data_IF_439772213534
#
_entry.id   IF_439772213534
#
_cell.length_a   1.000
_cell.length_b   1.000
_cell.length_c   1.000
_cell.angle_alpha   90.00
_cell.angle_beta   90.00
_cell.angle_gamma   90.00
#
_symmetry.space_group_name_H-M   'P 1'
#
loop_
_entity.id
_entity.type
_entity.pdbx_description
1 polymer ?
#
# COMPACT_ATOMS: atom_id res chain seq x y z
N UNK A 1 -7.51 1.98 -12.99
CA UNK A 1 -5.65 1.98 -13.12
C UNK A 1 -5.11 3.56 -12.48
N UNK A 2 -3.97 2.80 -11.45
CA UNK A 2 -3.60 3.88 -11.19
C UNK A 2 -2.34 4.28 -12.01
N UNK A 3 -2.71 5.54 -12.19
CA UNK A 3 -2.08 6.38 -13.33
C UNK A 3 -1.73 8.04 -12.48
N UNK A 4 -0.97 8.78 -13.09
CA UNK A 4 -0.64 10.04 -12.31
C UNK A 4 -1.81 11.38 -12.99
N UNK A 5 -2.27 11.78 -12.27
CA UNK A 5 -3.58 12.83 -12.82
C UNK A 5 -2.50 14.09 -14.26
N UNK A 6 -1.63 14.09 -13.76
CA UNK A 6 -0.11 15.17 -14.97
C UNK A 6 0.78 14.90 -14.68
N UNK A 7 1.06 14.58 -16.19
CA UNK A 7 2.37 14.42 -16.58
C UNK A 7 3.46 15.58 -17.46
N UNK A 8 4.36 16.04 -17.66
CA UNK A 8 5.25 16.97 -18.30
C UNK A 8 5.29 16.73 -19.55
N UNK A 9 5.37 15.52 -20.16
CA UNK A 9 5.59 14.67 -21.54
C UNK A 9 4.87 13.23 -21.57
N UNK A 10 4.34 13.17 -22.51
CA UNK A 10 3.08 11.88 -22.31
C UNK A 10 4.02 10.28 -22.78
N UNK A 11 5.16 10.42 -23.48
CA UNK A 11 6.41 9.62 -24.49
C UNK A 11 7.44 10.12 -23.62
N UNK A 12 8.18 9.19 -22.62
CA UNK A 12 9.77 9.35 -21.80
C UNK A 12 10.75 8.32 -22.71
N UNK A 13 11.94 8.33 -22.37
CA UNK A 13 12.66 7.45 -22.78
C UNK A 13 12.72 6.19 -21.71
N UNK A 14 13.22 5.18 -22.53
CA UNK A 14 13.05 3.54 -21.75
C UNK A 14 14.24 4.10 -20.17
N UNK A 15 15.32 4.74 -20.19
CA UNK A 15 15.92 4.70 -19.10
C UNK A 15 16.83 3.65 -18.76
N UNK A 16 17.96 3.63 -17.62
CA UNK A 16 18.22 2.32 -17.16
C UNK A 16 17.74 2.35 -15.96
N UNK A 17 17.79 1.50 -14.85
CA UNK A 17 17.51 0.77 -13.75
C UNK A 17 18.63 0.35 -12.49
N UNK A 18 20.19 1.07 -13.08
CA UNK A 18 20.89 0.40 -12.76
C UNK A 18 21.56 1.42 -11.30
N UNK A 19 22.01 0.84 -10.08
CA UNK A 19 22.61 1.15 -8.76
C UNK A 19 21.40 1.31 -7.80
N UNK A 20 22.08 1.78 -6.67
CA UNK A 20 21.62 1.69 -5.43
C UNK A 20 20.26 2.16 -5.01
N UNK A 21 19.21 2.36 -4.22
CA UNK A 21 18.18 3.44 -3.73
C UNK A 21 19.11 4.56 -2.77
N UNK A 22 19.09 5.67 -3.18
CA UNK A 22 19.56 6.42 -2.23
C UNK A 22 18.47 7.14 -1.38
N UNK A 23 16.98 6.99 -1.80
CA UNK A 23 15.57 7.92 -0.81
C UNK A 23 14.64 6.42 -0.62
N UNK A 24 14.05 6.90 0.12
CA UNK A 24 12.68 6.02 0.57
C UNK A 24 13.42 4.20 0.44
N UNK A 25 14.65 4.47 1.17
CA UNK A 25 15.41 3.04 1.87
C UNK A 25 14.80 2.75 3.06
N UNK A 26 14.54 3.54 4.01
CA UNK A 26 14.20 3.24 5.18
C UNK A 26 12.63 3.30 5.47
N UNK A 27 12.20 2.38 6.40
CA UNK A 27 10.82 2.60 6.67
C UNK A 27 10.86 3.69 7.76
N UNK A 28 9.58 4.38 7.51
CA UNK A 28 8.86 6.14 8.13
C UNK A 28 7.92 6.48 8.57
N UNK A 29 6.97 5.84 7.99
CA UNK A 29 5.80 5.16 8.04
C UNK A 29 5.16 4.55 9.15
N UNK A 30 5.89 3.71 8.97
CA UNK A 30 4.83 2.39 9.36
C UNK A 30 5.77 1.63 10.35
N UNK A 31 5.64 0.43 11.47
CA UNK A 31 6.33 -0.48 12.06
C UNK A 31 7.56 -1.06 11.45
N UNK A 32 6.66 -2.11 10.22
CA UNK A 32 7.09 -2.74 9.27
C UNK A 32 7.15 -2.39 7.90
N UNK A 33 8.54 -3.39 6.84
CA UNK A 33 8.32 -2.53 5.65
C UNK A 33 8.46 -3.99 4.95
N UNK A 34 8.13 -3.49 3.66
CA UNK A 34 8.57 -4.20 2.62
C UNK A 34 10.19 -3.87 1.41
N UNK A 35 11.25 -4.09 1.58
CA UNK A 35 11.93 -3.40 0.68
C UNK A 35 12.60 -4.56 -0.54
N UNK A 36 12.99 -3.68 -1.55
CA UNK A 36 13.42 -4.14 -2.38
C UNK A 36 14.50 -4.64 -2.67
N UNK A 37 15.79 -6.24 -2.91
CA UNK A 37 16.61 -6.66 -3.25
C UNK A 37 17.18 -6.68 -4.43
N UNK A 38 16.75 -6.67 -5.95
CA UNK A 38 16.94 -6.22 -6.87
C UNK A 38 15.97 -5.62 -7.68
N UNK A 39 16.45 -4.68 -8.68
CA UNK A 39 16.35 -3.59 -9.82
C UNK A 39 14.93 -3.97 -10.49
N UNK A 40 13.76 -3.39 -10.87
CA UNK A 40 12.57 -3.71 -11.47
C UNK A 40 11.37 -3.12 -11.60
N UNK A 41 10.65 -2.87 -12.44
CA UNK A 41 9.69 -2.18 -12.67
C UNK A 41 8.36 -2.98 -12.28
N UNK A 42 7.55 -2.13 -11.54
CA UNK A 42 6.42 -2.46 -10.53
C UNK A 42 5.29 -1.86 -11.39
N UNK A 43 3.99 -2.39 -12.17
CA UNK A 43 3.20 -1.78 -12.45
C UNK A 43 2.53 -1.38 -11.72
N UNK A 44 1.39 -0.39 -11.86
CA UNK A 44 -0.02 -0.09 -11.04
C UNK A 44 -0.57 -1.63 -10.84
N UNK A 45 -0.94 -2.42 -11.49
CA UNK A 45 -2.11 -3.92 -11.37
C UNK A 45 -1.40 -4.73 -9.83
N UNK A 46 0.20 -4.73 -10.13
CA UNK A 46 1.46 -4.96 -9.48
C UNK A 46 1.06 -4.65 -7.53
N UNK A 47 1.04 -3.53 -7.65
CA UNK A 47 1.25 -2.69 -6.91
C UNK A 47 -0.66 -2.69 -5.66
N UNK A 48 -1.65 -2.34 -6.92
CA UNK A 48 -2.66 -3.26 -6.54
C UNK A 48 -3.21 -4.18 -6.11
N UNK A 49 -2.37 -4.99 -6.85
CA UNK A 49 -2.46 -6.73 -6.31
C UNK A 49 -2.08 -6.79 -4.85
N UNK A 50 -0.69 -6.18 -4.30
CA UNK A 50 0.27 -6.44 -3.20
C UNK A 50 -0.74 -5.63 -2.09
N UNK A 51 -0.93 -4.18 -2.07
CA UNK A 51 -2.08 -4.02 -1.46
C UNK A 51 -3.56 -4.43 -0.99
N UNK A 52 -3.98 -5.20 -1.66
CA UNK A 52 -5.13 -6.03 -1.66
C UNK A 52 -4.65 -7.38 -0.80
N UNK A 53 -3.63 -7.90 -0.95
CA UNK A 53 -3.17 -9.16 -0.17
C UNK A 53 -3.26 -8.58 0.94
N UNK A 54 -2.33 -7.75 1.24
CA UNK A 54 -2.31 -7.17 2.87
C UNK A 54 -3.31 -6.53 3.57
N UNK A 55 -4.41 -6.05 2.70
CA UNK A 55 -5.19 -5.34 3.63
C UNK A 55 -6.41 -6.62 3.62
N UNK A 56 -6.14 -7.61 2.94
CA UNK A 56 -7.24 -9.38 2.70
C UNK A 56 -6.51 -9.75 4.21
N UNK A 57 -5.45 -9.75 4.53
CA UNK A 57 -4.55 -10.69 5.43
C UNK A 57 -5.19 -9.76 7.00
N UNK A 58 -5.30 -8.86 7.31
CA UNK A 58 -5.22 -8.05 8.17
C UNK A 58 -6.82 -7.92 8.56
N UNK A 59 -8.01 -8.46 7.45
CA UNK A 59 -9.13 -7.63 7.93
C UNK A 59 -9.72 -6.29 7.47
N UNK A 60 -9.08 -5.35 7.27
CA UNK A 60 -8.90 -4.15 7.84
C UNK A 60 -8.89 -3.37 9.18
N UNK A 61 -7.81 -4.16 9.55
CA UNK A 61 -6.99 -4.12 11.19
C UNK A 61 -5.88 -3.52 10.50
N UNK A 62 -5.22 -2.41 11.04
CA UNK A 62 -4.08 -1.40 10.91
C UNK A 62 -3.88 -0.42 9.78
N UNK A 63 -3.15 -0.27 9.89
CA UNK A 63 -2.41 0.84 8.48
C UNK A 63 -1.65 0.79 7.63
N UNK A 64 -1.86 0.52 6.20
CA UNK A 64 -0.86 0.14 5.41
C UNK A 64 -0.38 1.87 4.00
N UNK A 65 0.76 1.64 3.94
CA UNK A 65 1.27 2.76 3.11
C UNK A 65 1.42 2.37 2.05
N UNK A 66 1.60 2.67 0.97
CA UNK A 66 2.15 2.14 -0.64
C UNK A 66 3.39 3.69 -0.78
N UNK A 67 4.33 3.30 -0.66
CA UNK A 67 6.24 4.14 -0.89
C UNK A 67 6.23 4.13 -2.38
N UNK A 68 5.60 3.79 -3.22
CA UNK A 68 5.87 3.45 -4.77
C UNK A 68 4.80 4.08 -5.50
N UNK A 69 5.00 4.80 -6.63
CA UNK A 69 3.94 4.95 -7.36
C UNK A 69 4.24 5.02 -9.04
N UNK A 70 3.40 4.46 -9.95
CA UNK A 70 4.27 4.20 -11.40
C UNK A 70 3.88 5.39 -11.70
N UNK A 71 4.66 6.54 -12.20
CA UNK A 71 4.68 7.89 -12.64
C UNK A 71 5.69 7.71 -14.18
N UNK A 72 5.64 6.28 -14.33
CA UNK A 72 6.67 6.15 -15.90
C UNK A 72 5.80 5.75 -17.26
N UNK A 73 5.75 6.15 -18.04
CA UNK A 73 5.28 5.56 -18.93
C UNK A 73 5.88 5.03 -19.76
N UNK A 74 5.29 3.52 -19.65
CA UNK A 74 5.38 2.99 -20.86
C UNK A 74 4.92 2.74 -22.23
N UNK A 75 5.05 2.82 -23.27
CA UNK A 75 4.77 2.82 -24.86
C UNK A 75 5.11 1.48 -25.52
N UNK A 76 3.89 0.85 -25.93
CA UNK A 76 3.86 -0.02 -26.98
C UNK A 76 3.95 0.41 -28.54
N UNK A 77 4.05 -0.53 -29.58
CA UNK A 77 3.95 -0.34 -30.88
C UNK A 77 2.86 -1.45 -31.26
N UNK A 78 1.71 -1.86 -31.80
CA UNK A 78 1.18 -2.42 -31.95
C UNK A 78 2.08 -3.54 -33.09
N UNK A 79 1.51 -4.90 -32.70
CA UNK A 79 1.67 -6.26 -32.89
C UNK A 79 2.14 -6.53 -34.73
N UNK A 80 1.68 -5.48 -35.43
CA UNK A 80 1.75 -5.94 -36.68
C UNK A 80 2.14 -4.65 -37.58
N UNK A 81 3.10 -3.82 -36.77
CA UNK A 81 3.32 -2.84 -37.92
C UNK A 81 5.32 -2.93 -37.65
N UNK A 82 5.72 -2.42 -38.86
CA UNK A 82 7.39 -2.55 -38.99
C UNK A 82 7.91 -1.78 -38.27
N UNK A 83 9.00 -1.58 -37.84
CA UNK A 83 10.02 -0.81 -37.30
C UNK A 83 10.33 0.52 -37.94
N UNK A 84 10.68 1.38 -37.18
CA UNK A 84 10.61 2.92 -37.64
C UNK A 84 9.27 4.01 -37.51
N UNK A 85 8.98 4.69 -37.76
CA UNK A 85 7.83 6.04 -37.82
C UNK A 85 7.76 6.52 -36.11
N UNK A 86 9.02 6.25 -35.57
CA UNK A 86 8.96 6.74 -34.18
C UNK A 86 8.46 5.93 -33.31
N UNK A 87 8.33 6.28 -32.05
CA UNK A 87 7.46 5.56 -30.55
C UNK A 87 6.06 5.83 -30.48
N UNK A 88 5.43 4.21 -30.54
CA UNK A 88 4.36 3.92 -30.10
C UNK A 88 3.55 5.28 -28.64
N UNK A 89 2.21 4.68 -28.90
CA UNK A 89 1.42 5.11 -27.28
C UNK A 89 1.76 4.69 -26.42
N UNK A 90 1.88 5.52 -25.07
CA UNK A 90 1.82 5.21 -24.16
C UNK A 90 0.83 3.51 -23.57
N UNK A 91 0.79 3.00 -23.09
CA UNK A 91 0.04 1.79 -22.95
C UNK A 91 -0.09 1.71 -21.74
N UNK A 92 0.45 1.30 -20.57
CA UNK A 92 0.77 1.12 -19.19
C UNK A 92 1.82 1.95 -18.06
N UNK A 93 1.43 2.00 -16.86
CA UNK A 93 2.68 3.30 -16.19
C UNK A 93 3.12 2.49 -14.83
N UNK A 94 4.24 2.30 -14.75
CA UNK A 94 5.42 1.88 -13.74
C UNK A 94 6.08 2.55 -13.26
N UNK A 95 6.37 1.79 -11.92
CA UNK A 95 7.38 1.99 -11.05
C UNK A 95 8.50 2.13 -10.92
N UNK A 96 9.78 2.66 -11.16
CA UNK A 96 11.16 2.05 -11.34
C UNK A 96 11.36 1.91 -9.81
N UNK A 97 11.90 0.72 -9.73
CA UNK A 97 12.42 0.08 -8.23
C UNK A 97 14.25 0.11 -8.30
N UNK A 98 14.49 0.36 -7.27
CA UNK A 98 15.91 -0.10 -7.52
C UNK A 98 16.26 -0.59 -6.21
N UNK A 99 17.08 -1.85 -5.92
CA UNK A 99 17.54 -2.29 -4.62
C UNK A 99 17.39 -1.52 -3.06
N UNK A 100 17.18 -2.06 -2.31
CA UNK A 100 16.93 -0.98 -1.02
C UNK A 100 15.95 -0.27 -0.88
N UNK A 101 14.95 0.07 -2.27
CA UNK A 101 13.73 0.77 -1.69
C UNK A 101 12.86 0.22 -1.17
N UNK A 102 12.42 0.62 0.06
CA UNK A 102 11.14 0.14 0.74
C UNK A 102 9.37 0.60 -0.32
N UNK A 103 8.50 -0.59 -0.42
CA UNK A 103 7.62 -0.64 -1.57
C UNK A 103 6.46 -0.25 -0.56
N UNK A 104 5.99 -0.78 0.60
CA UNK A 104 5.31 -0.81 1.29
C UNK A 104 5.52 -0.96 3.12
N UNK A 105 4.65 -0.45 3.59
CA UNK A 105 4.88 -0.04 4.92
C UNK A 105 3.67 -0.55 5.69
N UNK A 106 3.76 -1.15 6.89
CA UNK A 106 2.41 -1.47 7.85
C UNK A 106 2.95 -1.04 9.12
N UNK A 107 1.62 -0.65 9.97
CA UNK A 107 1.72 -0.30 11.17
C UNK A 107 0.29 -0.92 12.19
N UNK A 108 -0.08 -0.80 13.14
CA UNK A 108 -1.26 -1.15 14.26
C UNK A 108 -1.53 -2.69 14.42
N UNK A 109 -0.22 -3.24 14.09
CA UNK A 109 -0.65 -4.86 14.08
C UNK A 109 0.65 -5.37 14.53
N UNK A 110 0.92 -6.91 14.85
CA UNK A 110 1.40 -7.66 15.87
C UNK A 110 2.82 -7.72 14.32
N UNK A 111 4.25 -8.66 14.63
CA UNK A 111 4.90 -8.80 13.62
C UNK A 111 4.69 -10.00 13.22
N UNK A 112 4.00 -11.26 14.07
CA UNK A 112 3.77 -12.10 13.10
C UNK A 112 2.53 -12.12 12.25
N UNK A 113 1.80 -11.21 12.50
CA UNK A 113 0.91 -10.82 11.18
C UNK A 113 1.41 -9.84 10.15
N UNK A 114 2.51 -9.00 9.96
CA UNK A 114 2.91 -8.10 9.55
C UNK A 114 3.88 -8.86 8.60
N UNK A 115 4.34 -9.78 8.67
CA UNK A 115 5.27 -10.88 8.22
C UNK A 115 4.92 -11.48 7.53
N UNK A 116 3.68 -12.03 8.05
CA UNK A 116 2.54 -13.14 6.99
C UNK A 116 1.90 -12.36 5.84
N UNK A 117 1.34 -11.08 6.60
CA UNK A 117 1.03 -10.48 5.54
C UNK A 117 1.51 -10.09 3.97
N UNK A 118 3.42 -9.35 4.65
CA UNK A 118 4.01 -8.87 3.75
C UNK A 118 4.79 -10.19 2.63
N UNK A 119 4.51 -11.10 3.81
CA UNK A 119 4.76 -12.39 3.09
C UNK A 119 3.90 -12.58 1.78
N UNK A 120 2.64 -12.64 1.63
CA UNK A 120 1.58 -12.42 0.43
C UNK A 120 1.49 -11.73 -0.01
N UNK A 121 2.32 -10.39 0.00
CA UNK A 121 2.63 -9.49 -0.65
C UNK A 121 3.59 -9.44 -1.84
N UNK A 122 4.32 -10.20 -1.35
CA UNK A 122 5.83 -10.51 -1.96
C UNK A 122 5.82 -11.17 -3.23
N UNK A 123 4.44 -11.95 -3.12
CA UNK A 123 4.34 -13.37 -4.42
C UNK A 123 3.27 -12.65 -5.09
N UNK A 124 3.05 -11.25 -4.69
CA UNK A 124 2.29 -10.79 -6.16
C UNK A 124 3.55 -9.83 -6.86
N UNK A 125 5.07 -9.38 -6.37
CA UNK A 125 5.85 -8.59 -6.90
C UNK A 125 6.58 -9.62 -7.70
N UNK A 126 7.18 -8.64 -9.28
CA UNK A 126 8.30 -9.66 -10.05
C UNK A 126 9.62 -9.54 -9.24
N UNK A 127 9.98 -9.38 -8.40
CA UNK A 127 11.47 -9.27 -7.69
C UNK A 127 11.34 -9.26 -6.31
N UNK A 128 12.62 -9.85 -6.27
CA UNK A 128 13.01 -10.43 -4.35
C UNK A 128 12.97 -9.26 -3.96
N UNK A 129 12.21 -9.27 -2.58
CA UNK A 129 12.12 -8.33 -1.50
C UNK A 129 12.15 -8.95 -0.11
N UNK A 130 12.62 -8.46 0.79
CA UNK A 130 12.85 -8.71 2.16
C UNK A 130 12.09 -8.06 3.01
N UNK A 131 11.77 -8.34 4.24
CA UNK A 131 10.91 -7.84 4.96
C UNK A 131 11.88 -7.21 5.64
N UNK A 132 11.53 -5.87 6.46
CA UNK A 132 12.56 -4.74 7.61
C UNK A 132 11.54 -4.35 8.71
N UNK A 133 12.08 -3.93 9.73
CA UNK A 133 11.45 -2.93 10.52
C UNK A 133 11.67 -2.10 10.45
N UNK A 134 11.25 -1.00 11.44
CA UNK A 134 11.72 0.74 11.21
C UNK A 134 12.65 0.16 12.37
N UNK A 135 13.23 1.64 12.60
CA UNK A 135 14.33 2.16 13.51
C UNK A 135 13.87 2.93 14.11
N UNK A 136 12.58 3.02 14.08
CA UNK A 136 11.93 4.20 15.43
C UNK A 136 11.04 3.75 15.53
N UNK A 137 11.10 4.02 17.14
CA UNK A 137 10.25 3.38 18.09
C UNK A 137 8.70 4.24 18.21
N UNK A 138 7.78 3.64 17.78
CA UNK A 138 6.71 3.84 18.02
C UNK A 138 6.10 4.49 19.87
N UNK A 139 5.43 4.99 19.63
CA UNK A 139 4.49 5.18 20.93
C UNK A 139 3.56 4.74 20.79
N UNK A 140 2.70 4.37 22.05
CA UNK A 140 1.39 3.48 22.11
C UNK A 140 0.45 4.07 21.76
N UNK A 141 0.49 5.29 22.26
CA UNK A 141 -0.62 6.68 21.38
C UNK A 141 -0.59 6.47 20.00
N UNK A 142 0.70 6.24 18.98
CA UNK A 142 0.60 6.74 17.92
C UNK A 142 0.35 5.06 17.07
N UNK A 143 0.73 4.53 17.94
CA UNK A 143 0.19 2.30 17.85
C UNK A 143 -1.44 2.37 17.61
N UNK A 144 -2.17 2.86 18.37
CA UNK A 144 -3.96 3.34 18.75
C UNK A 144 -4.54 3.55 17.66
N UNK A 145 -3.50 5.04 17.19
CA UNK A 145 -4.44 5.89 15.75
C UNK A 145 -4.24 4.70 14.68
N UNK A 146 -3.30 3.83 14.41
CA UNK A 146 -2.77 3.24 13.48
C UNK A 146 -3.86 2.11 13.50
N UNK A 147 -4.37 1.31 14.51
CA UNK A 147 -5.59 0.23 14.68
C UNK A 147 -6.78 1.13 14.62
N UNK A 148 -6.88 2.09 15.05
CA UNK A 148 -8.35 2.64 14.68
C UNK A 148 -8.77 3.11 13.16
N UNK A 149 -7.66 3.56 12.45
CA UNK A 149 -7.81 4.63 11.34
C UNK A 149 -8.66 3.51 10.01
N UNK A 150 -8.93 2.18 10.44
CA UNK A 150 -9.89 1.20 9.27
C UNK A 150 -11.03 0.66 9.45
N UNK A 151 -10.76 0.86 11.25
CA UNK A 151 -12.05 0.64 11.45
C UNK A 151 -13.41 1.26 11.04
N UNK A 152 -13.06 2.97 11.43
CA UNK A 152 -14.27 3.97 11.28
C UNK A 152 -14.30 3.90 9.70
N UNK A 153 -13.78 2.79 8.55
CA UNK A 153 -14.48 3.00 7.57
C UNK A 153 -15.47 1.43 6.90
N UNK A 154 -15.91 0.83 8.31
CA UNK A 154 -17.05 -0.15 8.20
C UNK A 154 -18.55 0.18 8.72
N UNK A 155 -19.74 0.44 7.96
CA UNK A 155 -20.79 0.66 8.46
C UNK A 155 -20.94 -0.76 9.22
N UNK A 156 -21.60 -0.10 10.54
CA UNK A 156 -22.34 -0.50 11.54
C UNK A 156 -22.57 -1.81 11.18
N UNK A 157 -23.32 -2.20 10.02
CA UNK A 157 -24.53 -3.21 9.59
C UNK A 157 -23.62 -4.58 9.32
N UNK A 158 -22.20 -4.10 9.23
CA UNK A 158 -21.48 -5.20 8.78
C UNK A 158 -20.08 -5.73 10.13
N UNK A 159 -20.89 -5.45 10.82
CA UNK A 159 -19.69 -6.19 12.06
C UNK A 159 -20.84 -7.03 12.90
N UNK A 160 -20.27 -8.55 13.74
CA UNK A 160 -20.88 -8.96 13.91
C UNK A 160 -20.70 -8.21 16.02
N UNK A 161 -22.16 -8.86 16.60
CA UNK A 161 -22.06 -8.69 17.78
C UNK A 161 -20.85 -8.79 18.46
N UNK A 162 -20.15 -9.94 18.28
CA UNK A 162 -18.84 -10.41 19.08
C UNK A 162 -17.69 -9.35 18.54
N UNK A 163 -17.71 -8.84 17.26
CA UNK A 163 -16.67 -7.60 16.63
C UNK A 163 -16.94 -7.01 17.41
N UNK A 164 -18.36 -6.23 18.18
CA UNK A 164 -18.56 -4.85 18.69
C UNK A 164 -17.99 -4.98 19.98
N UNK A 165 -18.23 -5.90 21.01
CA UNK A 165 -17.75 -6.19 21.87
C UNK A 165 -16.18 -5.86 22.00
N UNK A 166 -15.50 -7.02 21.39
CA UNK A 166 -13.95 -7.04 21.18
C UNK A 166 -13.59 -5.68 21.22
N UNK A 167 -14.40 -5.01 20.31
CA UNK A 167 -13.89 -3.44 20.16
C UNK A 167 -13.92 -2.38 21.10
N UNK A 168 -14.88 -2.77 22.24
CA UNK A 168 -14.60 -1.96 23.73
C UNK A 168 -15.80 -0.51 23.45
N UNK A 169 -16.46 -0.79 22.32
CA UNK A 169 -16.98 0.38 22.30
C UNK A 169 -18.72 0.48 23.60
N UNK A 170 -18.19 0.72 24.46
CA UNK A 170 -19.52 1.12 25.66
C UNK A 170 -20.35 2.08 24.75
N UNK A 171 -21.27 1.19 24.73
CA UNK A 171 -22.64 2.16 24.06
C UNK A 171 -22.96 3.12 25.60
N UNK A 172 -22.51 4.31 25.28
CA UNK A 172 -22.84 5.56 26.18
C UNK A 172 -24.57 5.96 25.96
N UNK A 173 -25.57 5.15 25.80
CA UNK A 173 -26.41 6.58 26.72
C UNK A 173 -26.51 7.60 26.28
N UNK A 174 -27.14 8.04 24.74
CA UNK A 174 -27.90 9.29 24.55
C UNK A 174 -29.16 9.06 25.45
N UNK A 175 -29.37 9.01 26.60
CA UNK A 175 -31.02 9.14 27.28
C UNK A 175 -30.90 10.50 26.55
N UNK A 176 -32.37 10.35 25.41
CA UNK A 176 -33.02 11.21 25.04
C UNK A 176 -34.02 11.15 25.96
N UNK A 177 -33.95 13.13 26.47
CA UNK A 177 -35.41 13.02 27.04
C UNK A 177 -36.40 13.00 26.45
N UNK A 178 -37.02 12.29 26.55
CA UNK A 178 -38.19 12.21 25.79
C UNK A 178 -39.13 10.93 26.57
N UNK A 179 -40.34 11.48 27.87
CA UNK A 179 -41.44 10.91 28.00
C UNK A 179 -41.54 12.14 29.28
N UNK A 180 -42.55 12.63 29.44
CA UNK A 180 -44.38 12.86 29.35
C UNK A 180 -44.39 13.32 30.85
N UNK A 181 -45.07 14.48 30.77
CA UNK A 181 -46.52 13.97 31.62
C UNK A 181 -46.37 15.00 33.79
N UNK A 182 -45.91 15.93 33.94
CA UNK A 182 -46.65 16.45 34.71
C UNK A 182 -46.90 17.70 35.09
#
# INVERSE_FOLDING_TARGET
>A
MLMPKRVKRRKQHRGRMKGKATRGNKVTYGQYGLQAMEPGWITGNQIEAARIAINRYFRRGGTVWIKIFPDKPVSKKPAETRMGKGKGSPDYWVAVVKPGRVLFEVAGVTERQAREALRLASHKLPIKVRFVESERKFSEEELAKFSEVQVLDIPEEFLSDAELEEMGVEADGIAIEAASES
#
